data_IF_979231065558
#
_entry.id   IF_979231065558
#
_cell.length_a   1.000
_cell.length_b   1.000
_cell.length_c   1.000
_cell.angle_alpha   90.00
_cell.angle_beta   90.00
_cell.angle_gamma   90.00
#
_symmetry.space_group_name_H-M   'P 1'
#
loop_
_entity.id
_entity.type
_entity.pdbx_description
1 polymer ?
#
# COMPACT_ATOMS: atom_id res chain seq x y z
N UNK A 1 26.95 5.83 14.88
CA UNK A 1 26.09 5.79 14.17
C UNK A 1 25.54 4.64 14.09
N UNK A 2 24.46 4.50 15.04
CA UNK A 2 23.87 3.19 14.52
C UNK A 2 22.11 3.43 14.57
N UNK A 3 21.69 3.95 13.87
CA UNK A 3 20.13 4.69 13.87
C UNK A 3 19.25 3.24 12.79
N UNK A 4 20.21 3.52 11.91
CA UNK A 4 19.66 2.00 10.95
C UNK A 4 19.52 0.27 11.46
N UNK A 5 20.37 0.00 12.43
CA UNK A 5 20.85 -0.90 13.18
C UNK A 5 19.77 -0.90 14.16
N UNK A 6 19.77 0.04 14.95
CA UNK A 6 18.35 -0.27 16.16
C UNK A 6 17.15 -0.23 15.45
N UNK A 7 16.91 0.41 13.99
CA UNK A 7 15.59 0.62 13.86
C UNK A 7 14.95 -0.92 13.56
N UNK A 8 16.22 -1.55 12.94
CA UNK A 8 15.58 -3.29 12.65
C UNK A 8 16.17 -4.00 13.90
N UNK A 9 16.79 -3.68 14.82
CA UNK A 9 17.18 -4.71 15.37
C UNK A 9 16.34 -4.34 17.21
N UNK A 10 16.10 -3.38 17.17
CA UNK A 10 15.00 -2.73 18.76
C UNK A 10 13.95 -3.15 18.32
N UNK A 11 12.77 -3.84 19.54
CA UNK A 11 11.56 -3.77 19.03
C UNK A 11 10.71 -2.34 18.86
N UNK A 12 11.20 -1.27 19.28
CA UNK A 12 10.00 -0.20 18.56
C UNK A 12 10.74 0.15 16.94
N UNK A 13 11.77 -0.40 16.45
CA UNK A 13 11.76 -0.15 14.92
C UNK A 13 11.51 -1.16 14.21
N UNK A 14 11.46 -2.42 14.77
CA UNK A 14 10.22 -3.35 13.97
C UNK A 14 8.91 -3.44 13.75
N UNK A 15 8.15 -2.87 14.97
CA UNK A 15 7.20 -2.20 15.00
C UNK A 15 6.98 -1.02 14.10
N UNK A 16 7.46 -0.21 14.05
CA UNK A 16 7.35 0.87 13.46
C UNK A 16 7.47 0.44 11.57
N UNK A 17 8.26 -0.60 11.31
CA UNK A 17 8.65 -0.98 9.76
C UNK A 17 7.45 -1.89 9.80
N UNK A 18 6.65 -2.46 10.47
CA UNK A 18 5.33 -3.27 10.03
C UNK A 18 4.29 -2.66 9.77
N UNK A 19 4.45 -1.38 10.58
CA UNK A 19 3.55 -0.21 10.09
C UNK A 19 3.59 0.59 8.67
N UNK A 20 4.59 0.87 8.52
CA UNK A 20 5.04 1.21 7.35
C UNK A 20 5.01 0.36 5.93
N UNK A 21 5.33 -0.88 6.47
CA UNK A 21 5.09 -1.96 5.61
C UNK A 21 3.27 -2.25 5.22
N UNK A 22 2.86 -2.27 6.52
CA UNK A 22 1.46 -2.32 6.16
C UNK A 22 0.82 -0.95 5.66
N UNK A 23 0.72 0.26 5.85
CA UNK A 23 0.47 1.23 5.58
C UNK A 23 0.96 1.26 3.93
N UNK A 24 2.08 0.79 3.51
CA UNK A 24 2.41 1.03 2.02
C UNK A 24 1.76 0.15 1.43
N UNK A 25 1.82 -1.47 2.19
CA UNK A 25 0.84 -2.54 0.98
C UNK A 25 -0.77 -1.70 1.33
N UNK A 26 -1.03 -1.33 1.93
CA UNK A 26 -3.11 -0.98 1.97
C UNK A 26 -2.93 0.09 0.48
N UNK A 27 -1.94 1.15 0.74
CA UNK A 27 -1.61 1.80 -0.11
C UNK A 27 -1.66 1.68 -1.73
N UNK A 28 -0.84 0.51 -1.89
CA UNK A 28 -0.50 0.09 -2.99
C UNK A 28 -2.02 -1.05 -3.44
N UNK A 29 -2.24 -1.68 -2.95
CA UNK A 29 -3.63 -2.50 -2.61
C UNK A 29 -4.77 -1.34 -3.07
N UNK A 30 -5.19 -0.48 -2.39
CA UNK A 30 -5.75 0.57 -2.80
C UNK A 30 -5.45 0.96 -4.11
N UNK A 31 -4.57 1.73 -4.34
CA UNK A 31 -4.11 1.89 -5.60
C UNK A 31 -4.30 0.73 -7.17
N UNK A 32 -4.19 -0.21 -6.84
CA UNK A 32 -4.53 -1.23 -7.57
C UNK A 32 -5.67 -1.69 -7.99
N UNK A 33 -6.39 -1.74 -6.67
CA UNK A 33 -7.95 -2.14 -6.78
C UNK A 33 -9.08 -0.79 -7.49
N UNK A 34 -8.30 0.34 -7.32
CA UNK A 34 -9.23 1.15 -7.74
C UNK A 34 -8.72 1.54 -9.56
N UNK A 35 -7.51 1.21 -9.50
CA UNK A 35 -7.34 1.06 -11.13
C UNK A 35 -8.16 -0.34 -11.85
N UNK A 36 -7.83 -1.18 -11.43
CA UNK A 36 -8.64 -2.42 -11.67
C UNK A 36 -10.26 -2.09 -12.01
N UNK A 37 -10.80 -1.46 -10.79
CA UNK A 37 -12.58 -0.94 -10.98
C UNK A 37 -12.65 0.31 -11.41
N UNK A 38 -11.99 1.29 -12.11
CA UNK A 38 -11.91 2.52 -12.97
C UNK A 38 -11.82 1.26 -14.57
N UNK A 39 -11.15 0.67 -14.50
CA UNK A 39 -11.23 0.22 -16.09
C UNK A 39 -12.62 -0.57 -16.17
N UNK A 40 -13.00 -1.31 -14.88
CA UNK A 40 -14.84 -1.82 -14.99
C UNK A 40 -15.97 -1.19 -15.38
N UNK A 41 -15.57 0.33 -14.56
CA UNK A 41 -16.36 1.25 -14.18
C UNK A 41 -16.45 2.13 -15.77
N UNK A 42 -15.17 2.00 -16.80
CA UNK A 42 -14.80 2.82 -17.55
C UNK A 42 -16.14 1.46 -18.67
N UNK A 43 -15.45 0.28 -18.43
CA UNK A 43 -16.15 -0.72 -19.42
C UNK A 43 -17.65 -0.44 -19.94
N UNK A 44 -18.38 -0.22 -18.15
CA UNK A 44 -19.72 -0.02 -18.11
C UNK A 44 -20.30 1.08 -18.37
N UNK A 45 -19.30 1.87 -18.78
CA UNK A 45 -19.91 3.32 -19.17
C UNK A 45 -19.85 3.15 -20.62
N UNK A 46 -18.96 2.53 -21.62
CA UNK A 46 -19.07 2.48 -22.53
C UNK A 46 -20.06 1.48 -22.96
N UNK A 47 -20.64 0.17 -22.52
CA UNK A 47 -21.94 -0.12 -23.05
C UNK A 47 -23.07 0.33 -22.58
N UNK A 48 -23.54 1.68 -22.37
CA UNK A 48 -24.71 2.42 -21.86
C UNK A 48 -24.65 3.73 -23.33
N UNK A 49 -24.22 3.50 -24.82
CA UNK A 49 -23.80 4.14 -25.63
C UNK A 49 -24.68 3.73 -26.99
#
# INVERSE_FOLDING_TARGET
MHALTDLFTSDAGLMSLAVIAFTLGMAGFFIRYTLKHVREDEAAAHVKR
#
